data_IF_946857306470
#
_entry.id   IF_946857306470
#
_cell.length_a   1.000
_cell.length_b   1.000
_cell.length_c   1.000
_cell.angle_alpha   90.00
_cell.angle_beta   90.00
_cell.angle_gamma   90.00
#
_symmetry.space_group_name_H-M   'P 1'
#
loop_
_entity.id
_entity.type
_entity.pdbx_description
1 polymer ?
#
# COMPACT_ATOMS: atom_id res chain seq x y z
N UNK A 1 -13.87 4.96 -4.10
CA UNK A 1 -12.65 4.89 -3.68
C UNK A 1 -12.67 3.83 -2.13
N UNK A 2 -12.34 2.29 -2.63
CA UNK A 2 -11.89 1.12 -1.20
C UNK A 2 -10.88 1.75 -0.56
N UNK A 3 -10.75 1.32 0.62
CA UNK A 3 -9.79 1.97 1.48
C UNK A 3 -9.26 0.38 1.96
N UNK A 4 -8.00 -0.21 1.42
CA UNK A 4 -6.96 -0.77 1.75
C UNK A 4 -6.76 -1.07 3.29
N UNK A 5 -5.74 -0.27 3.26
CA UNK A 5 -5.44 0.06 4.90
C UNK A 5 -5.68 1.75 5.42
N UNK A 6 -6.01 1.86 6.63
CA UNK A 6 -6.55 3.21 6.94
C UNK A 6 -5.46 3.53 8.12
N UNK A 7 -4.53 4.55 8.42
CA UNK A 7 -3.70 4.81 9.19
C UNK A 7 -2.92 3.79 10.11
N UNK A 8 -2.64 3.15 8.97
CA UNK A 8 -1.50 1.86 9.30
C UNK A 8 -0.09 2.59 9.88
N UNK A 9 0.60 2.11 11.09
CA UNK A 9 1.60 3.16 11.37
C UNK A 9 2.90 1.87 10.93
N UNK A 10 4.08 1.81 10.73
CA UNK A 10 5.20 1.47 10.28
C UNK A 10 6.24 1.51 10.93
N UNK A 11 6.85 0.95 11.74
CA UNK A 11 8.00 1.12 12.33
C UNK A 11 9.09 1.02 11.47
N UNK A 12 10.44 1.71 11.84
CA UNK A 12 11.62 1.86 11.32
C UNK A 12 11.90 0.15 10.26
N UNK A 13 11.92 0.27 9.24
CA UNK A 13 12.35 -1.11 8.14
C UNK A 13 11.01 -2.15 8.42
N UNK A 14 9.63 -2.38 9.27
CA UNK A 14 8.55 -2.94 9.00
C UNK A 14 7.90 -2.49 7.45
N UNK A 15 8.00 -3.78 7.18
CA UNK A 15 6.64 -4.00 6.18
C UNK A 15 5.08 -4.30 6.53
N UNK A 16 4.72 -2.98 5.30
CA UNK A 16 2.89 -3.69 5.09
C UNK A 16 2.31 -4.68 4.04
N UNK A 17 2.17 -6.02 4.50
CA UNK A 17 1.40 -6.62 3.08
C UNK A 17 -0.35 -6.50 3.32
N UNK A 18 -0.52 -6.06 1.98
CA UNK A 18 -1.51 -5.27 1.67
C UNK A 18 -2.12 -6.33 0.94
N UNK A 19 -3.00 -7.57 0.90
CA UNK A 19 -3.97 -7.99 -0.43
C UNK A 19 -4.04 -7.45 -1.80
N UNK A 20 -4.03 -8.41 -2.55
CA UNK A 20 -4.09 -7.62 -4.01
C UNK A 20 -4.98 -8.39 -4.57
N UNK A 21 -6.31 -8.02 -4.25
CA UNK A 21 -7.27 -9.00 -4.50
C UNK A 21 -7.68 -8.65 -5.99
N UNK A 22 -7.68 -7.33 -7.00
CA UNK A 22 -7.56 -8.11 -8.44
C UNK A 22 -7.39 -5.86 -8.71
N UNK A 23 -6.47 -5.55 -7.84
CA UNK A 23 -5.67 -4.18 -7.83
C UNK A 23 -4.65 -4.29 -8.85
N UNK A 24 -4.02 -3.10 -9.18
CA UNK A 24 -2.53 -2.67 -9.89
C UNK A 24 -2.33 -1.95 -9.18
N UNK A 25 -1.16 -1.81 -9.05
CA UNK A 25 0.19 -0.50 -8.45
C UNK A 25 -0.54 0.59 -9.11
N UNK A 26 -0.94 0.67 -9.94
CA UNK A 26 -1.18 2.53 -10.93
C UNK A 26 -2.32 3.03 -10.24
N UNK A 27 -3.51 1.97 -9.70
CA UNK A 27 -4.79 2.13 -9.04
C UNK A 27 -5.01 2.47 -7.62
N UNK A 28 -3.67 2.13 -7.04
CA UNK A 28 -3.16 2.13 -5.57
C UNK A 28 -2.92 3.64 -5.25
N UNK A 29 -3.27 4.38 -4.45
CA UNK A 29 -2.98 5.91 -3.69
C UNK A 29 -2.42 5.20 -2.62
N UNK A 30 -1.57 5.66 -2.09
CA UNK A 30 -0.60 5.42 -1.11
C UNK A 30 -0.26 6.71 -0.51
N UNK A 31 -1.13 6.91 0.84
CA UNK A 31 -0.90 8.42 1.39
C UNK A 31 0.09 8.17 2.35
N UNK A 32 1.53 9.32 2.67
CA UNK A 32 2.48 8.33 3.86
C UNK A 32 2.78 9.58 4.23
N UNK A 33 2.81 9.86 6.16
CA UNK A 33 3.91 10.70 6.47
C UNK A 33 5.17 10.84 6.19
N UNK A 34 5.87 10.42 5.64
CA UNK A 34 7.60 9.67 5.35
C UNK A 34 7.53 8.87 4.22
N UNK A 35 8.82 8.36 3.92
CA UNK A 35 9.35 7.89 2.98
C UNK A 35 9.07 6.63 2.78
N UNK A 36 8.51 6.61 1.69
CA UNK A 36 8.12 4.80 1.45
C UNK A 36 8.40 3.81 0.38
N UNK A 37 8.70 2.49 0.36
CA UNK A 37 9.17 1.77 -1.08
C UNK A 37 7.69 0.90 -1.47
N UNK A 38 6.93 1.06 -2.28
CA UNK A 38 5.99 -0.09 -2.45
C UNK A 38 6.28 -0.38 -3.66
N UNK A 39 6.30 -1.93 -3.30
CA UNK A 39 6.62 -3.19 -4.49
C UNK A 39 5.20 -3.52 -4.82
N UNK A 40 5.17 -4.32 -6.12
CA UNK A 40 3.63 -5.22 -6.32
C UNK A 40 4.14 -6.30 -6.62
N UNK A 41 3.62 -7.57 -5.68
CA UNK A 41 3.97 -8.66 -6.04
C UNK A 41 2.94 -9.47 -6.25
N UNK A 42 2.60 -10.49 -6.83
CA UNK A 42 1.53 -11.65 -7.53
C UNK A 42 0.11 -11.30 -6.45
N UNK A 43 0.37 -11.94 -5.35
CA UNK A 43 -0.61 -11.78 -4.26
C UNK A 43 -1.02 -10.41 -3.53
N UNK A 44 0.14 -9.70 -3.60
CA UNK A 44 -0.07 -8.69 -2.69
C UNK A 44 0.85 -7.71 -2.55
N UNK A 45 0.34 -6.26 -2.39
CA UNK A 45 1.26 -5.29 -2.35
C UNK A 45 1.95 -4.88 -1.23
N UNK A 46 3.64 -4.74 -0.81
CA UNK A 46 3.93 -4.85 -0.01
C UNK A 46 4.72 -3.00 0.29
N UNK A 47 4.58 -2.38 1.29
CA UNK A 47 4.76 -1.13 1.69
C UNK A 47 5.75 -1.29 2.76
N UNK A 48 7.23 -0.69 2.32
CA UNK A 48 8.14 -0.75 3.41
C UNK A 48 8.37 0.65 3.53
N UNK A 49 8.52 0.79 5.35
CA UNK A 49 9.09 2.28 6.24
C UNK A 49 10.25 2.20 5.55
N UNK A 50 10.88 3.27 4.49
CA UNK A 50 12.12 3.74 4.31
C UNK A 50 12.86 4.91 4.94
N UNK A 51 12.05 5.50 5.92
CA UNK A 51 12.17 6.39 6.88
C UNK A 51 13.93 5.91 7.76
N UNK A 52 14.65 6.83 7.97
CA UNK A 52 15.88 6.53 8.61
C UNK A 52 15.78 6.53 10.07
N UNK A 53 14.55 7.35 10.91
CA UNK A 53 14.52 7.81 12.04
C UNK A 53 12.85 7.31 12.74
N UNK A 54 11.86 7.26 12.04
CA UNK A 54 10.67 7.65 12.86
C UNK A 54 9.83 6.67 12.37
N UNK A 55 8.72 6.08 13.22
CA UNK A 55 7.86 5.54 12.23
C UNK A 55 6.81 6.24 11.27
N UNK A 56 6.83 5.66 10.30
CA UNK A 56 5.60 6.39 9.16
C UNK A 56 4.12 5.72 9.08
N UNK A 57 3.22 6.94 8.87
CA UNK A 57 1.78 6.64 8.99
C UNK A 57 1.31 6.35 7.28
N UNK A 58 0.44 5.51 7.01
CA UNK A 58 0.11 5.24 5.60
C UNK A 58 -1.27 4.32 5.70
N UNK A 59 -1.82 4.93 4.62
CA UNK A 59 -3.38 5.15 4.16
C UNK A 59 -3.24 4.40 2.30
N UNK A 60 -3.64 3.50 2.15
CA UNK A 60 -4.00 2.82 1.45
C UNK A 60 -5.48 2.62 1.15
N UNK A 61 -5.47 3.17 -0.50
CA UNK A 61 -6.37 3.51 -0.92
C UNK A 61 -6.45 3.18 -2.15
N UNK A 62 -7.77 2.37 -3.02
CA UNK A 62 -8.07 2.44 -4.58
C UNK A 62 -8.55 3.87 -5.59
N UNK A 63 -7.91 4.41 -6.37
CA UNK A 63 -8.53 5.02 -6.88
C UNK A 63 -8.99 4.16 -8.59
N UNK A 64 -10.47 3.47 -8.04
CA UNK A 64 -11.31 3.63 -9.39
C UNK A 64 -12.40 1.88 -7.92
N UNK A 65 -13.59 1.60 -9.42
CA UNK A 65 -14.05 0.46 -9.07
C UNK A 65 -13.10 -0.81 -9.78
N UNK A 66 -13.02 -2.21 -8.67
CA UNK A 66 -12.14 -3.47 -9.07
C UNK A 66 -11.86 -3.21 -10.44
N UNK A 67 -10.72 -3.34 -11.20
CA UNK A 67 -10.26 -4.09 -12.20
C UNK A 67 -10.70 -5.15 -12.38
N UNK A 68 -11.88 -5.29 -12.83
CA UNK A 68 -12.48 -6.52 -13.66
C UNK A 68 -11.26 -7.19 -14.14
N UNK A 69 -10.81 -8.26 -13.59
CA UNK A 69 -9.40 -8.93 -14.45
C UNK A 69 -10.61 -10.39 -15.21
N UNK A 70 -10.85 -10.65 -16.08
CA UNK A 70 -11.61 -11.61 -16.91
C UNK A 70 -10.31 -12.40 -17.25
N UNK A 71 -9.83 -13.75 -16.77
CA UNK A 71 -8.69 -14.20 -16.83
C UNK A 71 -8.63 -15.39 -16.19
#
# INVERSE_FOLDING_TARGET
MTVLAKNKTLSLGRMLFIDKESYQKEQLEVDSTGPYKLEEKDDCFVIQNMDCCKSIMVTVKVKGDKAENPG
#
